data_IF_522615314712
#
_entry.id   IF_522615314712
#
_cell.length_a   1.000
_cell.length_b   1.000
_cell.length_c   1.000
_cell.angle_alpha   90.00
_cell.angle_beta   90.00
_cell.angle_gamma   90.00
#
_symmetry.space_group_name_H-M   'P 1'
#
loop_
_entity.id
_entity.type
_entity.pdbx_description
1 polymer ?
#
# COMPACT_ATOMS: atom_id res chain seq x y z
N UNK A 1 -14.93 -1.84 23.06
CA UNK A 1 -14.74 -2.89 22.64
C UNK A 1 -13.06 -2.80 21.64
N UNK A 2 -12.20 -4.09 21.62
CA UNK A 2 -11.25 -4.79 20.89
C UNK A 2 -11.32 -5.50 19.79
N UNK A 3 -10.52 -5.07 18.86
CA UNK A 3 -10.39 -5.59 17.77
C UNK A 3 -9.35 -6.56 17.21
N UNK A 4 -8.91 -7.72 16.62
CA UNK A 4 -7.39 -8.22 16.81
C UNK A 4 -7.70 -8.38 14.50
N UNK A 5 -6.82 -7.84 13.93
CA UNK A 5 -6.32 -7.78 12.62
C UNK A 5 -4.89 -9.02 12.62
N UNK A 6 -5.42 -9.92 11.27
CA UNK A 6 -3.97 -10.88 11.23
C UNK A 6 -4.25 -10.58 9.87
N UNK A 7 -2.57 -10.14 8.90
CA UNK A 7 -2.55 -9.92 7.51
C UNK A 7 -1.21 -10.96 7.83
N UNK A 8 -0.86 -11.78 6.74
CA UNK A 8 0.23 -12.59 6.36
C UNK A 8 0.42 -12.54 4.76
N UNK A 9 0.34 -11.68 4.29
CA UNK A 9 0.83 -11.31 2.96
C UNK A 9 1.84 -11.42 2.36
N UNK A 10 2.67 -11.61 1.31
CA UNK A 10 3.53 -12.07 0.73
C UNK A 10 5.12 -11.94 1.46
N UNK A 11 5.08 -10.33 1.97
CA UNK A 11 6.49 -9.91 1.98
C UNK A 11 6.43 -9.65 3.53
N UNK A 12 5.46 -9.30 4.11
CA UNK A 12 5.39 -9.29 5.70
C UNK A 12 4.12 -10.14 6.46
N UNK A 13 4.61 -10.20 7.74
CA UNK A 13 3.95 -10.45 8.82
C UNK A 13 3.49 -9.95 9.85
N UNK A 14 2.03 -9.83 9.48
CA UNK A 14 1.57 -8.25 10.48
C UNK A 14 0.52 -8.73 11.60
N UNK A 15 0.28 -8.18 12.82
CA UNK A 15 -0.35 -8.18 13.73
C UNK A 15 -0.86 -6.73 14.62
N UNK A 16 -2.76 -7.03 14.40
CA UNK A 16 -2.88 -5.26 15.09
C UNK A 16 -4.20 -5.73 15.93
N UNK A 17 -4.15 -4.70 17.06
CA UNK A 17 -4.94 -4.29 17.56
C UNK A 17 -5.55 -3.27 17.42
N UNK A 18 -7.10 -2.98 17.45
CA UNK A 18 -7.83 -1.50 17.03
C UNK A 18 -9.01 -1.55 18.31
N UNK A 19 -9.13 -0.50 19.04
CA UNK A 19 -9.67 -0.17 20.12
C UNK A 19 -11.20 0.07 19.90
N UNK A 20 -11.49 0.51 18.70
CA UNK A 20 -12.66 1.60 17.69
C UNK A 20 -11.85 3.07 17.89
N UNK A 21 -10.82 3.44 18.15
CA UNK A 21 -10.33 4.82 17.97
C UNK A 21 -9.07 4.74 17.34
N UNK A 22 -8.19 4.04 18.14
CA UNK A 22 -6.61 4.16 18.12
C UNK A 22 -6.46 2.64 18.13
N UNK A 23 -5.20 2.36 17.90
CA UNK A 23 -4.68 1.06 17.88
C UNK A 23 -2.93 0.75 17.65
N UNK A 24 -2.66 -0.23 17.66
CA UNK A 24 -1.36 -0.96 17.47
C UNK A 24 -0.98 -1.88 16.44
N UNK A 25 0.06 -1.51 15.39
CA UNK A 25 0.48 -2.55 14.65
C UNK A 25 1.72 -3.53 14.97
N UNK A 26 2.23 -3.94 15.00
CA UNK A 26 3.35 -5.07 15.06
C UNK A 26 3.46 -6.06 13.98
N UNK A 27 4.84 -5.47 13.19
CA UNK A 27 4.67 -5.71 12.19
C UNK A 27 5.82 -6.71 11.92
N UNK A 28 6.40 -7.25 11.09
CA UNK A 28 7.80 -7.65 10.69
C UNK A 28 8.05 -8.27 9.12
N UNK A 29 9.14 -7.22 8.57
CA UNK A 29 9.55 -8.13 6.82
C UNK A 29 9.78 -9.21 6.98
N UNK A 30 9.88 -9.63 5.53
CA UNK A 30 10.10 -11.17 5.40
C UNK A 30 11.21 -10.90 4.45
N UNK A 31 12.56 -11.76 5.35
CA UNK A 31 13.80 -11.69 4.88
C UNK A 31 14.23 -12.39 3.76
N UNK A 32 14.01 -11.57 2.43
CA UNK A 32 14.38 -11.97 1.13
C UNK A 32 16.05 -12.36 0.93
N UNK A 33 16.43 -13.13 0.38
CA UNK A 33 17.96 -13.19 0.04
C UNK A 33 18.60 -12.47 -0.91
N UNK A 34 19.68 -12.00 -0.98
CA UNK A 34 20.09 -11.09 -1.74
C UNK A 34 20.24 -11.55 -2.75
N UNK A 35 19.97 -10.97 -3.67
CA UNK A 35 19.79 -11.64 -5.45
C UNK A 35 18.55 -12.11 -6.19
N UNK A 36 17.84 -12.84 -5.06
CA UNK A 36 16.30 -13.27 -5.42
C UNK A 36 15.44 -12.24 -5.47
N UNK A 37 14.25 -12.13 -6.55
CA UNK A 37 13.51 -10.80 -6.99
C UNK A 37 11.94 -11.35 -6.20
N UNK A 38 12.19 -11.97 -5.46
CA UNK A 38 10.84 -12.54 -4.33
C UNK A 38 11.25 -13.55 -3.26
N UNK A 39 9.84 -13.84 -2.84
CA UNK A 39 9.84 -15.04 -1.70
C UNK A 39 9.05 -16.62 -2.57
N UNK A 40 9.52 -17.71 -2.55
CA UNK A 40 8.86 -18.78 -2.72
C UNK A 40 7.51 -18.68 -1.69
N UNK A 41 6.40 -19.07 -2.45
CA UNK A 41 5.24 -19.62 -1.43
C UNK A 41 5.80 -20.22 -0.24
N UNK A 42 6.42 -21.11 -0.36
CA UNK A 42 6.75 -22.21 0.95
C UNK A 42 7.38 -20.96 1.72
N UNK A 43 8.17 -20.28 1.41
CA UNK A 43 9.61 -19.89 2.10
C UNK A 43 8.88 -19.02 2.99
N UNK A 44 7.89 -17.89 2.57
CA UNK A 44 6.99 -17.30 3.22
C UNK A 44 6.12 -17.57 4.01
N UNK A 45 5.85 -18.76 3.40
CA UNK A 45 4.71 -19.72 4.75
C UNK A 45 5.50 -20.16 6.01
N UNK A 46 6.90 -20.60 6.15
CA UNK A 46 7.61 -20.66 7.11
C UNK A 46 7.56 -19.76 7.93
N UNK A 47 8.25 -18.92 6.92
CA UNK A 47 8.81 -17.17 7.88
C UNK A 47 7.87 -17.01 8.56
N UNK A 48 6.34 -17.06 7.81
CA UNK A 48 5.27 -16.17 8.61
C UNK A 48 4.24 -16.98 10.00
N UNK A 49 5.18 -18.20 9.84
CA UNK A 49 4.69 -19.12 10.97
C UNK A 49 5.51 -18.83 12.01
N UNK A 50 7.02 -18.72 11.97
CA UNK A 50 8.14 -18.04 13.00
C UNK A 50 7.87 -16.84 13.32
N UNK A 51 6.99 -15.36 12.57
CA UNK A 51 6.94 -14.64 12.71
C UNK A 51 5.69 -14.31 13.80
N UNK A 52 4.63 -14.62 13.64
CA UNK A 52 3.64 -14.39 14.00
C UNK A 52 3.54 -14.57 15.81
N UNK A 53 3.60 -15.19 16.35
CA UNK A 53 3.65 -16.13 17.43
C UNK A 53 4.58 -15.08 18.36
N UNK A 54 6.31 -14.50 17.64
CA UNK A 54 6.93 -13.59 17.72
C UNK A 54 5.98 -12.05 18.29
N UNK A 55 5.23 -11.71 17.33
CA UNK A 55 4.52 -10.33 17.02
C UNK A 55 3.27 -10.74 17.87
N UNK A 56 2.42 -11.81 18.46
CA UNK A 56 1.72 -11.80 18.92
C UNK A 56 1.98 -11.47 20.24
N UNK A 57 3.05 -12.30 20.91
CA UNK A 57 3.66 -12.18 22.49
C UNK A 57 3.50 -10.52 22.80
N UNK A 58 4.50 -9.64 21.73
CA UNK A 58 4.59 -8.29 21.16
C UNK A 58 3.54 -7.46 21.29
N UNK A 59 2.36 -8.10 20.48
CA UNK A 59 1.34 -7.25 21.05
C UNK A 59 0.47 -7.42 22.31
N UNK A 60 0.40 -8.84 22.81
CA UNK A 60 -0.58 -9.20 24.07
C UNK A 60 0.45 -8.54 25.13
N UNK A 61 1.65 -8.31 25.22
CA UNK A 61 2.70 -8.02 26.45
C UNK A 61 1.58 -6.79 27.14
N UNK A 62 0.97 -5.71 26.35
CA UNK A 62 0.16 -4.51 26.39
C UNK A 62 -1.42 -5.25 26.66
N UNK A 63 -1.71 -4.47 27.45
CA UNK A 63 -3.13 -5.06 28.06
C UNK A 63 -3.94 -4.87 27.62
N UNK A 64 -4.46 -6.13 26.55
CA UNK A 64 -5.16 -5.92 25.35
C UNK A 64 -6.84 -6.35 26.53
N UNK A 65 -7.63 -5.65 26.40
CA UNK A 65 -9.12 -5.99 27.34
C UNK A 65 -10.06 -7.02 26.07
N UNK A 66 -11.56 -7.17 26.80
CA UNK A 66 -11.96 -7.59 25.83
C UNK A 66 -11.87 -8.26 23.96
N UNK A 67 -11.52 -9.21 24.10
CA UNK A 67 -12.02 -8.75 22.33
C UNK A 67 -13.32 -9.01 21.90
N UNK A 68 -13.76 -8.33 20.64
CA UNK A 68 -15.04 -8.61 20.04
C UNK A 68 -14.81 -9.03 19.13
N UNK A 69 -14.36 -8.98 18.13
CA UNK A 69 -13.64 -9.78 16.90
C UNK A 69 -12.71 -10.19 16.37
N UNK A 70 -12.16 -11.07 15.82
CA UNK A 70 -10.98 -11.09 14.99
C UNK A 70 -11.23 -11.23 13.34
N UNK A 71 -10.12 -10.43 12.89
CA UNK A 71 -10.01 -10.18 11.42
C UNK A 71 -9.06 -10.58 10.46
N UNK A 72 -9.15 -11.26 9.61
CA UNK A 72 -8.11 -11.89 9.02
C UNK A 72 -8.23 -11.43 7.28
N UNK A 73 -6.82 -11.13 7.01
CA UNK A 73 -7.14 -11.09 5.27
C UNK A 73 -6.37 -12.88 4.73
N UNK A 74 -7.69 -12.88 3.93
CA UNK A 74 -7.46 -14.33 3.52
C UNK A 74 -7.30 -14.78 1.69
N UNK A 75 -6.92 -13.37 0.94
CA UNK A 75 -6.63 -13.44 -0.02
C UNK A 75 -6.00 -12.12 -0.23
N UNK A 76 -5.26 -11.87 -1.57
CA UNK A 76 -4.69 -10.97 -1.84
C UNK A 76 -5.98 -9.56 -2.45
N UNK A 77 -6.52 -10.14 -3.42
CA UNK A 77 -7.88 -9.22 -3.60
C UNK A 77 -9.80 -9.84 -3.38
N UNK A 78 -10.20 -9.06 -3.30
CA UNK A 78 -11.56 -9.63 -3.54
C UNK A 78 -12.71 -10.06 -4.96
N UNK A 79 -12.04 -10.80 -5.84
CA UNK A 79 -11.95 -11.47 -6.76
C UNK A 79 -11.85 -12.90 -6.81
N UNK A 80 -12.97 -13.50 -7.68
CA UNK A 80 -12.28 -15.09 -8.03
C UNK A 80 -11.16 -15.70 -8.28
N UNK A 81 -10.52 -16.95 -7.98
CA UNK A 81 -9.45 -17.38 -8.04
C UNK A 81 -8.00 -16.29 -7.57
N UNK A 82 -8.42 -15.47 -6.55
CA UNK A 82 -7.14 -14.50 -5.96
C UNK A 82 -6.94 -15.82 -4.62
N UNK A 83 -5.51 -16.47 -4.69
CA UNK A 83 -5.13 -17.55 -3.83
C UNK A 83 -3.44 -17.12 -3.68
N UNK A 84 -3.50 -17.04 -2.40
CA UNK A 84 -2.04 -17.54 -2.03
C UNK A 84 -1.49 -17.95 -0.66
N UNK A 85 -0.84 -19.10 -0.87
CA UNK A 85 -0.51 -20.18 0.54
C UNK A 85 -0.39 -19.36 1.62
N UNK A 86 0.43 -18.30 1.26
CA UNK A 86 0.86 -17.53 2.99
C UNK A 86 -0.55 -17.29 3.41
N UNK A 87 -1.01 -16.71 2.71
CA UNK A 87 -2.64 -16.35 4.24
C UNK A 87 -3.08 -17.56 5.06
N UNK A 88 -2.98 -18.48 4.22
CA UNK A 88 -3.15 -19.71 5.02
C UNK A 88 -3.11 -19.69 7.02
N UNK A 89 -1.78 -19.07 7.10
CA UNK A 89 -0.92 -18.62 8.23
C UNK A 89 -1.99 -18.04 8.76
N UNK A 90 -2.16 -16.95 8.75
CA UNK A 90 -2.84 -15.91 9.09
C UNK A 90 -4.49 -16.60 9.14
N UNK A 91 -5.00 -17.15 8.41
CA UNK A 91 -6.28 -17.53 8.23
C UNK A 91 -6.66 -18.59 9.48
N UNK A 92 -5.47 -19.61 9.49
CA UNK A 92 -5.45 -20.63 10.69
C UNK A 92 -5.24 -20.36 12.41
N UNK A 93 -4.83 -19.15 12.26
CA UNK A 93 -4.16 -18.69 13.36
C UNK A 93 -5.72 -17.89 14.22
N UNK A 94 -5.92 -17.16 13.25
CA UNK A 94 -7.26 -16.46 13.66
C UNK A 94 -8.28 -16.88 13.75
N UNK A 95 -8.84 -17.98 12.92
CA UNK A 95 -9.58 -19.14 13.44
C UNK A 95 -9.64 -19.65 14.44
N UNK A 96 -8.49 -20.15 14.94
CA UNK A 96 -8.37 -20.87 15.73
C UNK A 96 -8.22 -19.87 17.61
N UNK A 97 -8.34 -18.40 17.01
CA UNK A 97 -8.50 -17.38 17.96
C UNK A 97 -9.79 -17.09 18.51
N UNK A 98 -10.60 -17.11 17.14
CA UNK A 98 -11.91 -16.68 16.91
C UNK A 98 -12.69 -17.96 18.08
N UNK A 99 -12.56 -19.12 17.88
CA UNK A 99 -13.06 -20.00 18.22
C UNK A 99 -12.84 -19.94 19.85
N UNK A 100 -11.36 -19.83 19.94
CA UNK A 100 -11.24 -19.70 21.52
C UNK A 100 -11.90 -19.02 22.08
N UNK A 101 -11.57 -17.63 21.61
CA UNK A 101 -12.31 -16.51 22.81
C UNK A 101 -14.12 -16.28 21.80
N UNK A 102 -14.64 -17.44 21.66
CA UNK A 102 -16.11 -17.09 21.03
C UNK A 102 -16.45 -16.22 20.55
N UNK A 103 -16.12 -15.50 19.66
CA UNK A 103 -16.18 -13.90 18.90
C UNK A 103 -16.33 -14.24 17.22
N UNK A 104 -16.79 -13.52 16.62
CA UNK A 104 -17.21 -13.21 15.16
C UNK A 104 -15.34 -13.34 14.38
N UNK A 105 -15.37 -14.46 13.75
CA UNK A 105 -13.90 -14.30 12.43
C UNK A 105 -14.55 -13.46 11.24
N UNK A 106 -13.64 -12.29 11.24
CA UNK A 106 -14.08 -11.50 9.84
C UNK A 106 -13.02 -11.50 8.83
N UNK A 107 -13.75 -12.50 7.61
CA UNK A 107 -12.55 -12.72 6.19
C UNK A 107 -12.68 -11.49 5.42
N UNK A 108 -11.26 -10.98 5.20
CA UNK A 108 -11.45 -9.83 4.18
C UNK A 108 -10.17 -10.14 3.14
N UNK A 109 -10.15 -9.23 2.16
CA UNK A 109 -8.60 -9.62 0.98
C UNK A 109 -7.69 -8.31 1.47
N UNK A 110 -6.41 -8.96 1.60
CA UNK A 110 -5.81 -7.68 1.48
C UNK A 110 -5.21 -6.59 1.46
N UNK A 111 -6.44 -6.16 -0.24
CA UNK A 111 -6.13 -5.18 -0.63
C UNK A 111 -7.60 -4.40 -0.10
N UNK A 112 -8.78 -4.77 0.51
CA UNK A 112 -9.42 -4.03 1.41
C UNK A 112 -9.16 -3.59 2.82
N UNK A 113 -7.98 -4.60 3.36
CA UNK A 113 -7.22 -3.97 4.52
C UNK A 113 -6.65 -2.54 4.29
N UNK A 114 -5.85 -2.83 2.75
CA UNK A 114 -4.87 -1.45 2.73
C UNK A 114 -5.90 -0.33 2.32
N UNK A 115 -7.05 -0.35 1.88
CA UNK A 115 -7.77 0.59 1.17
C UNK A 115 -8.15 1.19 3.16
N UNK A 116 -9.14 0.34 4.03
CA UNK A 116 -9.65 0.73 5.10
C UNK A 116 -8.32 0.82 6.34
N UNK A 117 -7.08 0.63 6.30
CA UNK A 117 -5.84 0.76 6.97
C UNK A 117 -5.36 2.99 6.47
N UNK A 118 -5.74 2.89 4.79
CA UNK A 118 -5.18 4.00 4.22
C UNK A 118 -6.10 5.32 4.61
N UNK A 119 -7.30 4.80 4.83
CA UNK A 119 -8.70 6.33 5.24
C UNK A 119 -8.85 6.11 6.70
N UNK A 120 -8.64 5.36 7.51
CA UNK A 120 -8.12 5.32 8.89
C UNK A 120 -6.80 5.92 9.63
N UNK A 121 -5.86 5.92 9.18
CA UNK A 121 -4.62 7.05 9.01
C UNK A 121 -4.49 8.29 9.06
N UNK A 122 -5.49 8.11 7.63
CA UNK A 122 -5.80 9.72 7.19
C UNK A 122 -6.76 10.39 7.90
N UNK A 123 -7.69 9.82 8.88
CA UNK A 123 -8.91 10.48 9.59
C UNK A 123 -10.21 10.30 8.76
N UNK A 124 -10.44 9.62 7.32
CA UNK A 124 -11.51 9.91 6.87
C UNK A 124 -12.40 7.96 6.59
N UNK A 125 -12.43 7.93 7.66
CA UNK A 125 -13.00 6.57 7.61
C UNK A 125 -14.44 6.12 6.92
N UNK A 126 -15.13 7.77 6.94
CA UNK A 126 -16.18 7.68 6.17
C UNK A 126 -16.26 7.37 4.79
N UNK A 127 -14.97 7.57 3.81
CA UNK A 127 -15.04 7.50 2.89
C UNK A 127 -15.22 5.76 2.28
N UNK A 128 -15.39 4.98 3.21
CA UNK A 128 -15.60 3.16 3.39
C UNK A 128 -16.98 3.40 3.30
N UNK A 129 -17.74 4.60 3.19
CA UNK A 129 -19.69 4.44 3.31
C UNK A 129 -19.83 5.45 1.74
N UNK A 130 -19.06 6.06 1.18
CA UNK A 130 -18.66 6.83 0.00
C UNK A 130 -17.93 6.11 -1.00
N UNK A 131 -18.31 6.10 -2.72
CA UNK A 131 -17.31 5.72 -4.04
C UNK A 131 -16.25 6.44 -3.94
N UNK A 132 -15.13 6.47 -4.32
CA UNK A 132 -13.79 6.89 -4.05
C UNK A 132 -12.86 6.44 -4.99
N UNK A 133 -11.93 7.07 -5.31
CA UNK A 133 -10.69 7.06 -6.30
C UNK A 133 -9.77 6.44 -5.29
N UNK A 134 -8.81 4.81 -4.93
CA UNK A 134 -7.76 4.93 -4.64
C UNK A 134 -6.40 4.67 -5.01
N UNK A 135 -5.24 5.40 -5.06
CA UNK A 135 -4.34 4.92 -5.71
C UNK A 135 -3.11 3.80 -4.80
N UNK A 136 -2.93 3.12 -4.96
CA UNK A 136 -1.77 2.13 -4.40
C UNK A 136 -0.53 2.03 -5.08
N UNK A 137 0.54 3.04 -4.91
CA UNK A 137 1.71 3.86 -5.17
C UNK A 137 2.92 2.90 -3.95
N UNK A 138 3.15 1.86 -4.66
CA UNK A 138 4.02 0.87 -3.52
C UNK A 138 5.42 0.61 -4.52
N UNK A 139 6.24 -0.34 -3.46
CA UNK A 139 7.73 -1.16 -4.32
C UNK A 139 6.96 -1.84 -5.75
N UNK A 140 6.17 -2.71 -5.19
CA UNK A 140 5.16 -3.73 -6.40
C UNK A 140 4.39 -3.18 -6.81
N UNK A 141 3.51 -2.24 -6.66
CA UNK A 141 2.14 -1.76 -7.56
C UNK A 141 2.50 -0.36 -7.42
N UNK A 142 1.54 -0.41 -8.68
CA UNK A 142 1.15 1.36 -8.82
C UNK A 142 -0.27 0.86 -9.64
N UNK A 143 -1.44 0.57 -9.20
CA UNK A 143 -3.05 1.34 -9.61
C UNK A 143 -3.51 2.02 -9.00
N UNK A 144 -4.43 2.82 -9.98
CA UNK A 144 -5.78 3.60 -9.61
C UNK A 144 -6.83 2.19 -9.61
N UNK A 145 -7.43 2.15 -8.31
CA UNK A 145 -8.92 1.89 -7.71
C UNK A 145 -9.82 2.50 -7.97
N UNK A 146 -11.94 1.94 -8.23
CA UNK A 146 -12.62 2.81 -7.87
C UNK A 146 -12.99 1.88 -6.33
N UNK A 147 -12.90 2.26 -6.10
CA UNK A 147 -13.50 1.74 -4.28
C UNK A 147 -15.32 2.18 -4.44
N UNK A 148 -15.43 1.26 -3.99
CA UNK A 148 -17.13 1.51 -3.70
C UNK A 148 -17.78 0.57 -2.64
N UNK A 149 -18.76 1.34 -1.89
CA UNK A 149 -19.40 0.47 -0.50
C UNK A 149 -19.69 -0.85 -0.88
N UNK A 150 -19.59 -2.10 -0.25
CA UNK A 150 -19.87 -3.27 -0.51
C UNK A 150 -21.14 -3.72 0.94
N UNK A 151 -21.58 -3.44 1.01
CA UNK A 151 -22.68 -3.66 2.68
C UNK A 151 -21.30 -2.79 3.75
N UNK A 152 -21.41 -3.64 4.66
CA UNK A 152 -20.02 -2.96 5.59
C UNK A 152 -18.41 -3.12 4.95
N UNK A 153 -18.32 -3.38 3.69
CA UNK A 153 -16.87 -3.84 3.43
C UNK A 153 -16.77 -2.52 2.10
N UNK A 154 -16.06 -2.86 1.24
CA UNK A 154 -15.89 -2.09 0.40
C UNK A 154 -15.73 -3.14 -1.21
N UNK A 155 -15.94 -2.66 -2.16
CA UNK A 155 -15.46 -3.64 -3.21
C UNK A 155 -14.18 -2.56 -4.00
N UNK A 156 -13.55 -2.96 -4.69
CA UNK A 156 -11.91 -2.34 -4.93
C UNK A 156 -11.90 -3.23 -6.47
N UNK A 157 -12.18 -1.89 -7.40
CA UNK A 157 -11.80 -2.29 -8.84
C UNK A 157 -10.88 -1.70 -9.70
N UNK A 158 -9.73 -2.08 -9.85
CA UNK A 158 -8.94 -1.70 -10.70
C UNK A 158 -9.50 -1.16 -12.06
N UNK A 159 -8.84 0.71 -12.26
CA UNK A 159 -9.48 0.62 -13.40
C UNK A 159 -8.42 1.48 -14.09
N UNK A 160 -6.99 1.31 -13.84
CA UNK A 160 -5.77 1.90 -14.24
C UNK A 160 -4.53 2.09 -13.40
N UNK A 161 -3.87 2.53 -14.05
CA UNK A 161 -2.59 2.20 -13.55
C UNK A 161 -1.40 2.23 -14.25
N UNK A 162 -0.37 1.30 -14.10
CA UNK A 162 0.59 1.27 -14.75
C UNK A 162 0.85 -0.12 -15.67
N UNK A 163 1.42 -0.24 -16.58
CA UNK A 163 0.76 -1.21 -18.07
C UNK A 163 2.53 -2.17 -17.78
N UNK A 164 3.62 -2.22 -16.83
CA UNK A 164 4.68 -2.47 -16.97
C UNK A 164 5.47 -1.97 -15.71
N UNK A 165 6.39 -1.32 -15.14
CA UNK A 165 7.12 -2.06 -13.98
C UNK A 165 6.04 -0.89 -12.92
N UNK A 166 6.25 -1.14 -11.69
CA UNK A 166 5.48 -0.01 -10.68
C UNK A 166 6.38 1.48 -10.59
N UNK A 167 6.05 2.35 -10.17
CA UNK A 167 6.40 3.76 -9.73
C UNK A 167 7.88 3.37 -8.65
N UNK A 168 7.86 2.59 -7.65
CA UNK A 168 8.77 2.30 -6.94
C UNK A 168 9.80 1.44 -7.40
N UNK A 169 9.54 0.68 -8.71
CA UNK A 169 10.93 0.02 -9.01
C UNK A 169 11.36 0.71 -10.37
N UNK A 170 10.78 2.05 -10.64
CA UNK A 170 10.96 3.08 -11.28
C UNK A 170 12.22 3.78 -10.44
N UNK A 171 11.66 4.25 -8.98
CA UNK A 171 12.32 5.29 -7.86
C UNK A 171 13.74 4.03 -7.76
N UNK A 172 13.64 2.86 -7.42
CA UNK A 172 14.62 2.01 -6.56
C UNK A 172 15.59 1.90 -8.08
N UNK A 173 15.51 1.38 -9.14
CA UNK A 173 16.21 1.47 -10.77
C UNK A 173 17.27 3.09 -11.14
N UNK A 174 16.45 3.79 -10.54
CA UNK A 174 16.67 5.85 -10.39
C UNK A 174 17.80 5.28 -9.65
N UNK A 175 17.73 5.03 -7.97
CA UNK A 175 18.66 5.02 -6.77
C UNK A 175 19.96 3.92 -7.34
N UNK A 176 19.54 2.85 -7.93
CA UNK A 176 20.74 2.03 -8.41
C UNK A 176 21.28 2.27 -9.51
N UNK A 177 21.25 3.55 -10.22
CA UNK A 177 21.53 4.50 -11.40
C UNK A 177 23.00 5.46 -10.73
N UNK A 178 22.61 5.96 -9.21
CA UNK A 178 22.86 7.03 -8.92
C UNK A 178 23.81 6.37 -7.13
N UNK A 179 23.73 5.59 -7.23
CA UNK A 179 24.28 4.47 -6.21
C UNK A 179 23.97 4.52 -4.52
N UNK A 180 22.50 5.25 -4.64
CA UNK A 180 21.48 5.36 -3.43
C UNK A 180 21.35 3.58 -3.07
N UNK A 181 21.44 4.02 -1.64
CA UNK A 181 20.99 2.53 -1.11
C UNK A 181 19.23 2.25 -1.04
N UNK A 182 18.77 0.63 -0.99
CA UNK A 182 17.63 0.70 -1.13
C UNK A 182 17.02 0.04 -0.01
N UNK A 183 15.64 0.32 0.16
CA UNK A 183 14.73 1.24 -1.12
C UNK A 183 14.98 2.35 -0.98
N UNK A 184 15.36 3.19 -2.43
CA UNK A 184 15.55 4.20 -3.23
C UNK A 184 14.91 5.55 -2.56
N UNK A 185 13.64 5.17 -2.32
CA UNK A 185 12.32 6.24 -2.37
C UNK A 185 13.07 7.63 -1.44
N UNK A 186 12.94 7.21 -0.16
CA UNK A 186 13.81 8.35 0.52
C UNK A 186 14.70 8.87 0.02
N UNK A 187 15.95 8.32 0.22
CA UNK A 187 17.03 8.73 -0.26
C UNK A 187 17.28 9.82 -2.03
N UNK A 188 16.34 9.46 -2.90
CA UNK A 188 15.80 10.34 -4.10
C UNK A 188 15.14 11.13 -4.24
N UNK A 189 13.95 11.48 -2.85
CA UNK A 189 13.34 12.28 -2.43
C UNK A 189 14.49 13.60 -1.87
N UNK A 190 14.83 13.20 -1.12
CA UNK A 190 15.82 13.99 0.05
C UNK A 190 16.99 14.57 -1.13
N UNK A 191 17.14 13.74 -2.36
CA UNK A 191 18.16 14.27 -2.91
C UNK A 191 17.80 15.19 -3.59
N UNK A 192 16.81 15.28 -4.52
CA UNK A 192 15.89 16.12 -5.68
C UNK A 192 15.37 17.30 -5.10
N UNK A 193 15.71 17.14 -3.83
CA UNK A 193 15.09 18.48 -2.94
C UNK A 193 16.28 19.51 -3.07
N UNK A 194 17.17 19.51 -3.72
CA UNK A 194 17.92 20.43 -4.04
C UNK A 194 18.61 20.70 -5.75
N UNK A 195 17.54 20.20 -6.61
CA UNK A 195 17.81 19.96 -7.89
C UNK A 195 16.84 21.18 -8.09
N UNK A 196 17.41 22.45 -9.72
CA UNK A 196 17.09 23.30 -9.92
C UNK A 196 16.43 23.14 -10.83
N UNK A 197 17.25 22.79 -12.00
CA UNK A 197 15.78 22.49 -13.33
C UNK A 197 14.65 21.56 -13.08
N UNK A 198 13.50 22.20 -13.96
CA UNK A 198 12.12 21.71 -13.86
C UNK A 198 11.38 21.08 -14.76
N UNK A 199 12.78 20.01 -15.65
CA UNK A 199 12.78 19.02 -16.70
C UNK A 199 11.72 17.85 -16.11
N UNK A 200 11.05 17.60 -16.81
CA UNK A 200 10.17 16.75 -16.74
C UNK A 200 9.86 15.67 -18.66
N UNK A 201 9.58 14.18 -18.60
CA UNK A 201 9.25 13.57 -19.72
C UNK A 201 7.59 14.07 -19.20
N UNK A 202 6.94 14.41 -20.81
CA UNK A 202 5.53 14.04 -20.72
C UNK A 202 5.29 12.24 -20.86
N UNK A 203 4.54 11.51 -19.55
CA UNK A 203 4.23 10.32 -19.52
C UNK A 203 2.94 10.53 -20.67
N UNK A 204 2.89 9.42 -21.78
CA UNK A 204 1.52 8.95 -22.35
C UNK A 204 0.32 8.24 -21.49
N UNK A 205 -0.62 8.95 -21.60
CA UNK A 205 -1.64 8.19 -20.49
C UNK A 205 -2.53 7.85 -21.68
N UNK A 206 -3.44 6.38 -21.26
CA UNK A 206 -4.51 6.31 -22.66
C UNK A 206 -5.38 5.66 -21.79
N UNK A 207 -6.68 5.56 -21.84
CA UNK A 207 -7.38 4.98 -20.79
C UNK A 207 -6.65 4.52 -19.30
N UNK A 208 -6.53 5.48 -18.79
CA UNK A 208 -6.20 5.66 -17.30
C UNK A 208 -5.02 4.91 -16.85
N UNK A 209 -4.31 4.55 -17.76
CA UNK A 209 -2.96 3.63 -17.52
C UNK A 209 -2.04 4.51 -18.77
N UNK A 210 -0.48 4.07 -18.27
CA UNK A 210 0.42 4.42 -18.98
C UNK A 210 1.70 3.28 -18.25
N UNK A 211 2.80 3.87 -19.40
CA UNK A 211 4.08 2.97 -19.31
C UNK A 211 5.34 3.42 -18.51
N UNK A 212 5.53 3.07 -17.37
CA UNK A 212 7.03 3.49 -17.14
C UNK A 212 8.05 2.99 -17.63
N UNK A 213 8.52 2.22 -18.02
CA UNK A 213 9.64 0.96 -18.40
C UNK A 213 10.72 2.46 -19.27
N UNK A 214 9.70 2.67 -20.32
CA UNK A 214 10.17 3.82 -21.38
C UNK A 214 10.72 4.84 -20.34
N UNK A 215 10.06 5.75 -19.32
CA UNK A 215 11.03 6.66 -18.80
C UNK A 215 12.24 6.00 -17.95
N UNK A 216 12.22 4.72 -17.63
CA UNK A 216 13.57 4.24 -17.53
C UNK A 216 14.72 4.82 -18.13
N UNK A 217 14.66 4.66 -20.12
CA UNK A 217 15.36 4.57 -20.54
C UNK A 217 15.57 6.35 -20.49
N UNK A 218 14.72 7.22 -20.55
CA UNK A 218 15.09 8.20 -20.45
C UNK A 218 15.49 8.96 -19.08
N UNK A 219 15.40 8.54 -17.73
CA UNK A 219 15.93 8.67 -16.64
C UNK A 219 17.53 8.63 -16.96
N UNK A 220 18.12 7.56 -17.90
CA UNK A 220 19.35 7.03 -18.08
C UNK A 220 19.82 8.18 -19.46
N UNK A 221 19.39 8.03 -20.06
CA UNK A 221 19.88 9.30 -21.27
C UNK A 221 20.13 11.12 -19.98
N UNK A 222 19.11 10.80 -20.00
CA UNK A 222 19.14 12.65 -19.08
C UNK A 222 20.47 12.72 -18.24
N UNK A 223 20.30 11.31 -17.29
CA UNK A 223 22.04 11.20 -16.09
C UNK A 223 22.83 11.34 -17.30
N UNK A 224 23.00 10.02 -18.25
CA UNK A 224 24.19 10.54 -19.20
C UNK A 224 24.89 11.94 -19.78
N UNK A 225 23.54 12.89 -20.00
CA UNK A 225 23.98 14.11 -20.72
C UNK A 225 24.13 15.08 -19.40
N UNK A 226 23.85 15.13 -18.75
CA UNK A 226 23.56 16.11 -17.48
C UNK A 226 24.68 15.62 -16.73
N UNK A 227 24.91 14.42 -15.74
CA UNK A 227 25.78 14.03 -14.96
C UNK A 227 25.31 14.25 -13.66
N UNK A 228 24.03 15.09 -13.41
CA UNK A 228 23.79 15.74 -12.27
C UNK A 228 22.95 14.56 -11.52
N UNK A 229 23.41 14.34 -10.40
CA UNK A 229 22.28 13.17 -9.14
C UNK A 229 21.31 14.04 -9.12
N UNK A 230 20.78 15.32 -8.58
CA UNK A 230 20.21 15.42 -7.57
C UNK A 230 19.20 16.14 -9.44
N UNK A 231 19.42 16.50 -10.21
CA UNK A 231 18.59 16.83 -11.51
C UNK A 231 18.04 15.42 -12.24
N UNK A 232 18.79 14.20 -12.02
CA UNK A 232 18.45 12.95 -12.11
C UNK A 232 16.72 12.40 -11.48
N UNK A 233 17.50 12.58 -9.81
CA UNK A 233 16.37 12.25 -9.21
C UNK A 233 15.27 13.42 -9.30
N UNK A 234 15.22 14.42 -9.42
CA UNK A 234 14.03 15.58 -9.36
C UNK A 234 13.33 15.08 -10.88
N UNK A 235 14.21 14.73 -12.09
CA UNK A 235 13.52 14.13 -13.33
C UNK A 235 12.46 12.70 -13.04
N UNK A 236 13.04 11.52 -12.38
CA UNK A 236 12.28 10.68 -12.35
C UNK A 236 10.90 10.94 -11.94
N UNK A 237 11.49 11.91 -10.75
CA UNK A 237 9.82 11.50 -9.50
C UNK A 237 9.47 12.90 -10.61
N UNK A 238 9.30 13.61 -11.02
CA UNK A 238 8.69 14.69 -11.47
C UNK A 238 8.35 13.96 -13.03
N UNK A 239 8.82 12.83 -13.96
CA UNK A 239 7.71 12.19 -14.80
C UNK A 239 6.79 11.21 -13.77
N UNK A 240 7.17 10.47 -12.91
CA UNK A 240 6.25 9.83 -11.96
C UNK A 240 4.82 10.88 -11.56
N UNK A 241 4.96 11.38 -10.84
CA UNK A 241 4.40 12.48 -10.56
C UNK A 241 3.27 12.68 -11.65
N UNK A 242 3.51 13.47 -12.59
CA UNK A 242 3.18 13.87 -13.76
C UNK A 242 2.00 12.84 -14.36
N UNK A 243 2.61 11.30 -13.98
CA UNK A 243 1.86 10.17 -14.91
C UNK A 243 0.51 10.15 -13.85
N UNK A 244 0.69 10.25 -12.81
CA UNK A 244 -0.14 9.73 -11.99
C UNK A 244 -1.06 11.00 -11.78
N UNK A 245 -0.71 12.33 -11.69
CA UNK A 245 -1.39 13.56 -11.75
C UNK A 245 -2.53 13.78 -12.87
N UNK A 246 -2.03 13.22 -14.37
CA UNK A 246 -2.47 13.62 -15.70
C UNK A 246 -3.76 12.15 -15.66
N UNK A 247 -3.09 10.92 -15.16
CA UNK A 247 -4.75 9.42 -14.69
C UNK A 247 -5.51 10.01 -14.20
N UNK A 248 -5.14 10.80 -13.17
CA UNK A 248 -5.47 11.28 -11.92
C UNK A 248 -7.08 12.29 -12.31
N UNK A 249 -6.45 13.27 -12.79
CA UNK A 249 -7.52 14.23 -13.70
C UNK A 249 -8.51 13.29 -14.81
N UNK A 250 -7.81 12.51 -15.62
CA UNK A 250 -8.68 11.43 -16.46
C UNK A 250 -9.72 10.73 -15.86
N UNK A 251 -8.97 10.42 -14.67
CA UNK A 251 -10.15 9.46 -13.88
C UNK A 251 -11.45 10.05 -13.29
N UNK A 252 -10.86 11.69 -12.63
CA UNK A 252 -11.87 12.52 -11.87
C UNK A 252 -13.03 13.32 -13.10
N UNK A 253 -12.50 13.27 -14.43
CA UNK A 253 -13.16 13.58 -15.66
C UNK A 253 -14.48 12.21 -15.79
N UNK A 254 -14.37 11.39 -15.48
CA UNK A 254 -14.78 9.87 -16.15
C UNK A 254 -15.32 9.59 -14.28
N UNK A 255 -15.24 10.07 -13.24
CA UNK A 255 -15.80 9.68 -12.57
C UNK A 255 -15.81 11.17 -11.17
N UNK A 256 -16.96 12.01 -11.62
CA UNK A 256 -16.92 13.45 -10.93
C UNK A 256 -17.11 13.25 -9.89
N UNK A 257 -16.91 13.98 -8.97
CA UNK A 257 -17.07 14.36 -7.66
C UNK A 257 -16.29 13.49 -6.50
N UNK A 258 -15.73 12.66 -7.28
CA UNK A 258 -15.25 11.57 -6.25
C UNK A 258 -13.92 12.14 -5.91
N UNK A 259 -13.48 11.57 -3.92
CA UNK A 259 -12.20 12.26 -3.70
C UNK A 259 -11.33 11.29 -4.46
N UNK A 260 -10.33 11.54 -4.48
CA UNK A 260 -8.99 10.48 -4.21
C UNK A 260 -8.31 10.54 -3.08
N UNK A 261 -7.93 8.94 -2.72
CA UNK A 261 -7.12 8.99 -1.78
C UNK A 261 -5.99 8.30 -1.94
N UNK A 262 -4.40 8.46 -1.71
CA UNK A 262 -3.35 7.93 -2.40
C UNK A 262 -2.70 7.30 -0.72
N UNK A 263 -1.95 6.25 -0.93
CA UNK A 263 -1.74 4.90 -0.08
C UNK A 263 -0.11 4.40 -0.81
N UNK A 264 0.50 3.78 -0.30
CA UNK A 264 1.77 2.92 -0.61
C UNK A 264 2.95 4.28 -0.28
N UNK A 265 3.92 3.37 -0.40
CA UNK A 265 5.67 4.17 0.34
C UNK A 265 6.06 5.20 -0.77
N UNK A 266 5.72 5.03 -2.15
CA UNK A 266 5.67 5.84 -3.15
C UNK A 266 4.83 7.38 -2.83
N UNK A 267 4.00 7.22 -2.57
CA UNK A 267 2.54 8.33 -2.16
C UNK A 267 3.42 9.28 -0.97
N UNK A 268 4.19 8.70 -0.10
CA UNK A 268 4.78 9.31 0.73
C UNK A 268 5.88 10.52 0.33
N UNK A 269 6.25 10.57 -0.79
CA UNK A 269 7.17 11.68 -1.66
C UNK A 269 6.91 12.76 -1.88
N UNK A 270 7.59 13.76 -1.27
CA UNK A 270 7.53 15.06 -0.90
C UNK A 270 6.85 15.79 -2.45
N UNK A 271 7.73 15.49 -3.25
CA UNK A 271 7.68 16.04 -4.76
C UNK A 271 5.95 14.96 -5.05
N UNK A 272 5.87 14.23 -5.24
CA UNK A 272 4.59 13.59 -6.07
C UNK A 272 3.56 14.40 -4.75
N UNK A 273 3.61 14.67 -3.50
CA UNK A 273 2.88 15.18 -2.94
C UNK A 273 2.17 16.86 -3.25
N UNK A 274 3.53 17.46 -3.80
CA UNK A 274 3.21 18.68 -4.28
C UNK A 274 2.73 18.61 -5.80
N UNK A 275 3.05 17.89 -6.41
CA UNK A 275 2.39 18.15 -7.90
C UNK A 275 1.32 17.58 -7.48
N UNK A 276 0.54 16.51 -7.06
CA UNK A 276 -0.43 16.43 -6.86
C UNK A 276 -1.71 17.14 -5.78
N UNK A 277 -0.98 17.73 -5.14
CA UNK A 277 -1.94 19.10 -3.88
C UNK A 277 -2.91 19.53 -4.96
N UNK A 278 -3.00 19.77 -6.33
CA UNK A 278 -4.39 20.61 -7.30
C UNK A 278 -5.53 19.67 -7.35
N UNK A 279 -4.95 18.50 -6.73
CA UNK A 279 -6.47 17.74 -6.80
C UNK A 279 -7.33 17.59 -5.34
N UNK A 280 -6.98 17.89 -4.56
CA UNK A 280 -7.76 18.29 -3.17
C UNK A 280 -7.53 16.70 -2.62
N UNK A 281 -5.89 15.93 -2.58
CA UNK A 281 -6.17 14.25 -2.63
C UNK A 281 -5.82 14.29 -0.71
N UNK A 282 -6.27 12.88 -0.18
CA UNK A 282 -5.97 12.57 1.07
C UNK A 282 -4.68 11.82 0.93
N UNK A 283 -4.14 11.95 1.53
CA UNK A 283 -3.16 10.80 1.97
C UNK A 283 -2.74 10.50 3.02
N UNK A 284 -2.81 8.89 2.76
CA UNK A 284 -2.34 7.50 3.92
C UNK A 284 -0.87 8.37 4.99
N UNK A 285 -1.37 8.27 6.15
CA UNK A 285 -0.13 8.28 7.23
C UNK A 285 1.29 7.57 7.00
N UNK A 286 2.10 7.84 6.30
CA UNK A 286 3.56 7.13 5.85
C UNK A 286 3.48 5.77 7.11
N UNK A 287 3.18 5.38 8.07
CA UNK A 287 3.39 4.24 8.52
C UNK A 287 2.38 3.36 8.08
N UNK A 288 1.43 3.80 8.27
CA UNK A 288 0.12 3.00 7.10
C UNK A 288 -0.30 2.34 5.82
N UNK A 289 1.08 3.03 5.10
CA UNK A 289 1.56 3.24 3.93
C UNK A 289 1.94 2.22 3.40
N UNK A 290 2.53 0.79 4.02
CA UNK A 290 3.39 -0.12 3.98
C UNK A 290 2.02 -1.37 4.31
N UNK A 291 2.24 -2.75 4.24
CA UNK A 291 2.00 -3.71 4.22
C UNK A 291 1.25 -4.05 5.97
N UNK A 292 0.32 -4.06 6.76
CA UNK A 292 -0.23 -3.51 8.27
C UNK A 292 -1.44 -5.11 8.09
N UNK A 293 -1.66 -4.82 9.39
CA UNK A 293 -3.31 -5.63 10.05
C UNK A 293 -4.28 -4.60 10.46
N UNK A 294 -3.56 -3.41 10.44
CA UNK A 294 -4.34 -2.71 10.97
C UNK A 294 -5.73 -2.23 10.02
N UNK A 295 -5.70 -2.43 9.50
CA UNK A 295 -7.24 -1.91 8.06
C UNK A 295 -8.07 -3.37 8.41
N UNK A 296 -7.51 -4.77 9.06
CA UNK A 296 -7.71 -5.71 8.78
C UNK A 296 -8.91 -5.65 10.13
N UNK A 297 -8.33 -5.32 11.15
CA UNK A 297 -8.78 -5.06 11.81
C UNK A 297 -10.13 -3.55 12.89
N UNK A 298 -9.74 -2.42 11.61
CA UNK A 298 -11.03 -1.65 11.73
C UNK A 298 -11.87 -2.71 10.72
N UNK A 299 -11.72 -3.02 9.56
CA UNK A 299 -12.60 -3.65 8.97
C UNK A 299 -13.27 -4.49 10.03
N UNK A 300 -13.04 -5.62 10.93
CA UNK A 300 -13.53 -6.47 11.95
C UNK A 300 -14.84 -5.69 12.77
N UNK A 301 -14.04 -4.43 13.16
CA UNK A 301 -15.14 -3.60 14.13
C UNK A 301 -16.49 -3.54 13.16
N UNK A 302 -16.00 -2.80 12.15
CA UNK A 302 -17.13 -2.14 11.04
C UNK A 302 -18.08 -3.27 10.76
N UNK A 303 -17.93 -4.65 10.37
CA UNK A 303 -18.66 -5.41 10.08
C UNK A 303 -19.02 -6.43 10.72
N UNK A 304 -19.12 -6.22 12.42
CA UNK A 304 -19.39 -6.90 13.18
C UNK A 304 -20.33 -5.83 14.10
N UNK A 305 -20.45 -5.05 13.68
CA UNK A 305 -21.18 -3.69 15.26
C UNK A 305 -22.19 -3.46 14.15
N UNK A 306 -23.71 -3.97 15.28
CA UNK A 306 -24.63 -3.54 14.63
C UNK A 306 -25.71 -2.14 14.85
#
# INVERSE_FOLDING_TARGET
>A
MNYIGIDTSNYTTSIAYFNGIDGINCSKLLPVKQGELGLRQSDAVFAHIKSLPELSGRLFSNSVGSIAAVGVSTRPRAVEGSYMPCFMVGYSHAKMLSEALRVPLVEVSHQQGHVAASLWSAGHLELLDEPHLAWHLSGGTTELLLVEPDGRNVRCTKIGGTTDISAGQLIDRTGQLLNLPFPSGKHLDALSANARDKDSFKVKCCNLSFSLSGIQNKVQQYHEKNGIPEETAAFALRCVAGAVFRTTQEAKNLYPGLRVVFSGGVASNSMLRNVLAPLNPVFSGPEFSTDNAMGVAVLAKRMTEV
#
